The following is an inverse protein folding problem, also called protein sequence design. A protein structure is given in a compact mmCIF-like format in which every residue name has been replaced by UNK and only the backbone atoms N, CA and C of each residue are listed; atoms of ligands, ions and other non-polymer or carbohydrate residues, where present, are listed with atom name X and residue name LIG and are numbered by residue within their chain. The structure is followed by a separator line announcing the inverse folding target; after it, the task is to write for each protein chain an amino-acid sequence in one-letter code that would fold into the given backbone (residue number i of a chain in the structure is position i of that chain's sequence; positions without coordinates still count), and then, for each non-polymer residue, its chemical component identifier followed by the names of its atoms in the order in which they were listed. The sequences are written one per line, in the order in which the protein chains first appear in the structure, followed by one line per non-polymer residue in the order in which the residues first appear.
data_IF_388611918201
#
_entry.id   IF_388611918201
#
_cell.length_a   1.000
_cell.length_b   1.000
_cell.length_c   1.000
_cell.angle_alpha   90.00
_cell.angle_beta   90.00
_cell.angle_gamma   90.00
#
_symmetry.space_group_name_H-M   'P 1'
#
loop_
_entity.id
_entity.type
_entity.pdbx_description
1 polymer ?
#
# COMPACT_ATOMS: atom_id res chain seq x y z
N UNK A 1 -5.62 5.46 47.10
CA UNK A 1 -5.49 4.52 45.60
C UNK A 1 -7.13 3.81 45.67
N UNK A 2 -7.79 4.38 44.92
CA UNK A 2 -9.47 3.84 45.16
C UNK A 2 -9.52 2.99 43.88
N UNK A 3 -9.64 1.53 44.12
CA UNK A 3 -9.90 0.88 42.62
C UNK A 3 -11.28 0.44 42.75
N UNK A 4 -11.58 0.85 41.93
CA UNK A 4 -13.23 1.03 41.93
C UNK A 4 -13.67 -0.04 40.48
N UNK A 5 -14.12 -1.25 41.00
CA UNK A 5 -15.08 -2.39 39.27
C UNK A 5 -16.41 -2.22 39.22
N UNK A 6 -16.73 -1.70 38.02
CA UNK A 6 -18.78 -1.87 38.01
C UNK A 6 -19.33 -3.24 37.82
N UNK A 7 -18.60 -4.03 38.12
CA UNK A 7 -19.15 -4.99 38.70
C UNK A 7 -20.30 -5.65 38.31
N UNK A 8 -20.44 -5.54 36.82
CA UNK A 8 -21.91 -6.22 36.14
C UNK A 8 -22.71 -5.41 35.68
N UNK A 9 -22.20 -4.22 35.81
CA UNK A 9 -23.88 -2.91 35.38
C UNK A 9 -23.12 -1.95 34.27
N UNK A 10 -23.93 -1.62 33.59
CA UNK A 10 -23.22 -0.05 32.41
C UNK A 10 -23.49 0.97 33.57
N UNK A 11 -22.72 1.59 33.78
CA UNK A 11 -22.63 3.03 34.28
C UNK A 11 -22.65 4.13 33.24
N UNK A 12 -23.61 5.18 33.64
CA UNK A 12 -23.86 6.55 32.42
C UNK A 12 -23.27 7.48 33.55
N UNK A 13 -22.69 8.48 33.50
CA UNK A 13 -22.39 9.44 34.10
C UNK A 13 -22.59 10.71 32.83
N UNK A 14 -23.57 11.68 33.19
CA UNK A 14 -24.39 12.39 32.32
C UNK A 14 -23.50 14.17 32.27
N UNK A 15 -22.42 14.19 33.53
CA UNK A 15 -21.69 15.63 33.56
C UNK A 15 -20.13 15.10 33.78
N UNK A 16 -19.42 16.50 33.84
CA UNK A 16 -17.68 15.96 34.40
C UNK A 16 -17.55 15.03 35.00
N UNK A 17 -16.60 14.10 34.50
CA UNK A 17 -16.11 12.93 34.84
C UNK A 17 -14.52 13.43 35.10
N UNK A 18 -14.57 12.82 36.53
CA UNK A 18 -12.95 13.48 37.10
C UNK A 18 -12.28 11.89 37.86
N UNK A 19 -11.06 11.31 36.99
CA UNK A 19 -10.34 10.04 37.44
C UNK A 19 -9.48 10.25 38.02
N UNK A 20 -8.99 10.36 39.20
CA UNK A 20 -7.53 10.51 39.94
C UNK A 20 -7.04 8.93 40.12
N UNK A 21 -7.97 8.16 40.07
CA UNK A 21 -7.60 6.97 40.61
C UNK A 21 -7.66 6.04 39.75
N UNK A 22 -7.98 4.45 39.94
CA UNK A 22 -8.47 3.72 39.28
C UNK A 22 -9.69 3.27 39.35
N UNK A 23 -9.86 3.43 37.50
CA UNK A 23 -11.37 2.52 37.21
C UNK A 23 -11.33 1.20 36.62
N UNK A 24 -11.83 0.16 36.63
CA UNK A 24 -11.80 -0.89 35.80
C UNK A 24 -13.05 -1.53 35.47
N UNK A 25 -13.40 -1.22 34.07
CA UNK A 25 -14.19 -1.81 32.77
C UNK A 25 -14.34 -3.28 32.63
N UNK A 26 -14.70 -4.03 33.18
CA UNK A 26 -14.53 -5.59 32.78
C UNK A 26 -14.85 -5.56 31.63
N UNK A 27 -16.66 -6.38 31.28
CA UNK A 27 -17.51 -6.21 30.69
C UNK A 27 -18.49 -5.63 30.30
N UNK A 28 -18.57 -4.47 31.03
CA UNK A 28 -19.94 -3.11 31.05
C UNK A 28 -19.12 -2.07 29.93
N UNK A 29 -20.71 -1.41 30.13
CA UNK A 29 -20.20 -0.22 29.33
C UNK A 29 -19.94 1.24 30.06
N UNK A 30 -18.70 1.61 30.00
CA UNK A 30 -18.70 2.95 31.32
C UNK A 30 -19.48 3.96 29.70
N UNK A 31 -20.64 4.77 30.07
CA UNK A 31 -20.82 6.39 29.12
C UNK A 31 -20.13 7.25 30.01
N UNK A 32 -19.71 8.12 29.24
CA UNK A 32 -19.02 9.60 29.55
C UNK A 32 -19.63 10.34 28.86
N UNK A 33 -21.08 11.40 29.34
CA UNK A 33 -21.93 12.51 27.98
C UNK A 33 -21.32 13.38 28.18
N UNK A 34 -20.71 13.90 29.64
CA UNK A 34 -19.88 15.11 29.32
C UNK A 34 -18.35 15.03 29.53
N UNK A 35 -17.47 16.26 29.83
CA UNK A 35 -16.00 16.04 29.75
C UNK A 35 -15.72 15.20 30.45
N UNK A 36 -14.80 14.33 29.97
CA UNK A 36 -13.94 13.44 30.80
C UNK A 36 -12.48 14.02 30.95
N UNK A 37 -12.14 14.30 32.45
CA UNK A 37 -10.63 14.30 33.02
C UNK A 37 -10.39 13.13 33.41
N UNK A 38 -9.05 12.64 32.70
CA UNK A 38 -8.51 11.65 33.31
C UNK A 38 -7.13 11.65 33.81
N UNK A 39 -6.98 11.98 35.19
CA UNK A 39 -5.52 11.90 35.52
C UNK A 39 -4.80 10.97 36.25
N UNK A 40 -5.77 9.29 36.45
CA UNK A 40 -5.93 8.46 36.65
C UNK A 40 -5.85 6.92 36.44
N UNK A 41 -6.19 5.98 36.17
CA UNK A 41 -6.37 4.83 35.27
C UNK A 41 -7.30 4.54 34.87
N UNK A 42 -7.43 4.49 33.90
CA UNK A 42 -8.94 3.41 33.01
C UNK A 42 -8.25 2.13 32.46
N UNK A 43 -8.56 1.43 33.06
CA UNK A 43 -8.42 -0.59 32.81
C UNK A 43 -9.93 -0.76 32.12
N UNK A 44 -9.37 -1.39 30.84
CA UNK A 44 -10.31 -1.77 29.62
C UNK A 44 -10.20 -3.04 29.31
N UNK A 45 -10.94 -4.20 29.87
CA UNK A 45 -10.61 -5.87 29.66
C UNK A 45 -11.56 -6.37 28.42
N UNK A 46 -12.93 -6.43 28.52
CA UNK A 46 -13.99 -6.94 27.23
C UNK A 46 -14.98 -5.80 26.89
N UNK A 47 -14.85 -4.91 28.06
CA UNK A 47 -16.21 -3.75 28.09
C UNK A 47 -16.02 -2.69 27.38
N UNK A 48 -16.73 -1.72 26.92
CA UNK A 48 -16.61 -0.67 26.39
C UNK A 48 -16.51 1.05 27.33
N UNK A 49 -15.95 1.84 26.73
CA UNK A 49 -15.94 3.41 27.16
C UNK A 49 -16.15 3.90 26.31
N UNK A 50 -17.36 4.59 26.78
CA UNK A 50 -17.64 5.02 25.56
C UNK A 50 -18.43 6.57 25.94
N UNK A 51 -17.18 7.51 24.97
CA UNK A 51 -16.82 8.95 25.65
C UNK A 51 -17.64 9.88 24.34
N UNK A 52 -19.07 10.84 24.75
CA UNK A 52 -19.55 11.60 23.51
C UNK A 52 -19.35 12.25 24.14
N UNK A 53 -18.37 13.45 25.35
CA UNK A 53 -18.07 14.61 25.21
C UNK A 53 -16.79 14.48 25.00
N UNK A 54 -15.80 15.54 25.46
CA UNK A 54 -14.45 15.72 25.88
C UNK A 54 -13.53 14.84 25.85
N UNK A 55 -12.58 14.21 25.68
CA UNK A 55 -11.93 13.01 26.67
C UNK A 55 -10.23 13.20 26.85
N UNK A 56 -9.73 13.65 27.62
CA UNK A 56 -8.55 14.37 28.04
C UNK A 56 -7.93 13.60 28.91
N UNK A 57 -6.45 12.69 28.76
CA UNK A 57 -5.92 11.77 29.54
C UNK A 57 -4.70 12.09 30.11
N UNK A 58 -4.44 13.78 29.55
CA UNK A 58 -3.13 14.12 29.42
C UNK A 58 -2.07 13.56 30.10
N UNK A 59 -2.74 13.00 31.21
CA UNK A 59 -1.72 12.92 33.09
C UNK A 59 -2.24 11.27 33.19
N UNK A 60 -3.19 10.91 32.74
CA UNK A 60 -3.18 9.50 33.04
C UNK A 60 -3.13 8.18 31.92
N UNK A 61 -3.95 7.49 32.15
CA UNK A 61 -3.65 5.95 31.18
C UNK A 61 -4.55 4.54 31.44
N UNK A 62 -4.71 4.59 29.93
CA UNK A 62 -5.82 4.02 29.01
C UNK A 62 -5.24 2.43 29.20
N UNK A 63 -5.61 1.45 29.63
CA UNK A 63 -4.91 -0.16 29.95
C UNK A 63 -5.25 -0.95 29.42
N UNK A 64 -5.83 -1.39 27.95
CA UNK A 64 -6.48 -2.65 27.81
C UNK A 64 -5.72 -3.74 28.37
N UNK A 65 -6.61 -4.66 29.16
CA UNK A 65 -5.83 -5.86 29.53
C UNK A 65 -6.71 -7.12 28.53
N UNK A 66 -7.76 -6.95 27.79
CA UNK A 66 -8.28 -7.70 26.85
C UNK A 66 -8.70 -7.04 25.26
N UNK A 67 -9.50 -7.37 24.63
CA UNK A 67 -10.35 -6.95 23.51
C UNK A 67 -11.39 -6.14 23.62
N UNK A 68 -11.19 -5.09 24.68
CA UNK A 68 -12.35 -4.20 24.65
C UNK A 68 -12.37 -2.62 24.21
N UNK A 69 -13.15 -1.93 24.04
CA UNK A 69 -13.07 -0.88 23.17
C UNK A 69 -13.10 0.83 23.41
N UNK A 70 -12.20 1.54 23.30
CA UNK A 70 -12.89 3.11 23.74
C UNK A 70 -13.64 3.92 22.34
N UNK A 71 -14.43 4.08 22.76
CA UNK A 71 -14.78 5.03 21.82
C UNK A 71 -14.89 6.52 21.79
N UNK A 72 -14.76 7.33 21.14
CA UNK A 72 -14.39 8.82 21.18
C UNK A 72 -15.71 9.53 20.27
N UNK A 73 -16.12 10.30 20.71
CA UNK A 73 -17.58 11.26 19.90
C UNK A 73 -16.74 12.47 19.81
N UNK A 74 -16.32 13.12 20.61
CA UNK A 74 -15.29 14.39 20.36
C UNK A 74 -14.20 14.99 20.64
N UNK A 75 -13.42 16.01 20.69
CA UNK A 75 -12.25 16.20 21.04
C UNK A 75 -11.60 15.38 21.89
N UNK A 76 -10.26 15.01 21.20
CA UNK A 76 -9.34 14.12 22.04
C UNK A 76 -8.06 15.42 22.30
N UNK A 77 -8.05 16.13 23.00
CA UNK A 77 -6.79 16.41 24.01
C UNK A 77 -5.30 15.43 23.43
N UNK A 78 -5.52 14.60 24.25
CA UNK A 78 -4.96 13.90 24.59
C UNK A 78 -5.22 12.23 25.54
N UNK A 79 -4.20 11.19 24.74
CA UNK A 79 -4.53 9.97 25.22
C UNK A 79 -4.18 9.33 26.60
N UNK A 80 -2.99 10.28 26.77
CA UNK A 80 -2.06 9.80 27.91
C UNK A 80 -1.20 8.94 27.35
N UNK A 81 -0.82 8.15 28.60
CA UNK A 81 -0.32 7.04 28.16
C UNK A 81 -1.14 5.49 27.83
N UNK A 82 -1.30 5.33 26.35
CA UNK A 82 -2.28 4.52 25.85
C UNK A 82 -1.41 2.90 25.93
N UNK A 83 -2.49 2.03 26.16
CA UNK A 83 -1.51 0.93 26.17
C UNK A 83 -1.46 0.20 24.59
N UNK A 84 -0.13 -0.57 24.12
CA UNK A 84 -0.47 -1.22 22.58
C UNK A 84 -0.66 -2.41 22.43
N UNK A 85 -0.86 -3.19 23.66
CA UNK A 85 -1.21 -4.70 23.47
C UNK A 85 -2.22 -5.45 22.99
N UNK A 86 -3.52 -4.69 23.21
CA UNK A 86 -4.61 -5.21 23.23
C UNK A 86 -6.12 -4.03 23.05
N UNK A 87 -7.15 -4.20 22.85
CA UNK A 87 -8.04 -3.36 22.72
C UNK A 87 -7.74 -2.30 21.07
N UNK A 88 -9.19 -1.67 21.15
CA UNK A 88 -9.66 -0.43 20.09
C UNK A 88 -9.52 0.48 20.36
N UNK A 89 -9.35 1.41 19.37
CA UNK A 89 -9.91 3.11 19.98
C UNK A 89 -10.26 3.22 18.54
N UNK A 90 -11.93 3.55 18.51
CA UNK A 90 -13.05 4.06 17.95
C UNK A 90 -13.16 5.57 17.90
N UNK A 91 -12.81 6.09 16.57
CA UNK A 91 -13.50 7.55 16.40
C UNK A 91 -14.89 8.10 15.93
N UNK A 92 -15.66 7.89 16.34
CA UNK A 92 -16.98 7.75 16.19
C UNK A 92 -17.62 9.48 16.14
N UNK A 93 -16.90 10.27 16.09
CA UNK A 93 -17.49 11.57 15.80
C UNK A 93 -17.71 12.33 14.44
N UNK A 94 -18.53 12.96 13.81
CA UNK A 94 -18.89 13.04 12.53
C UNK A 94 -17.47 13.76 11.96
N UNK A 95 -16.90 14.54 12.23
CA UNK A 95 -15.70 15.31 11.93
C UNK A 95 -15.00 15.38 12.82
N UNK A 96 -13.94 14.58 13.21
CA UNK A 96 -12.54 14.46 14.06
C UNK A 96 -11.54 14.20 13.59
N UNK A 97 -10.24 15.24 14.98
CA UNK A 97 -9.07 14.73 14.54
C UNK A 97 -8.96 13.58 15.19
N UNK A 98 -8.12 12.46 14.44
CA UNK A 98 -7.56 11.44 15.46
C UNK A 98 -6.26 12.06 15.96
N UNK A 99 -6.18 11.54 17.23
CA UNK A 99 -4.42 12.15 17.96
C UNK A 99 -3.88 11.10 17.31
N UNK A 100 -2.27 11.91 17.30
CA UNK A 100 -1.36 11.33 16.62
C UNK A 100 -0.44 10.09 18.46
N UNK A 101 -0.82 9.04 18.03
CA UNK A 101 -0.40 7.78 18.73
C UNK A 101 -0.16 6.63 18.04
N UNK A 102 0.52 5.62 19.31
CA UNK A 102 0.53 4.27 18.51
C UNK A 102 -0.55 3.23 19.56
N UNK A 103 -1.53 2.64 18.56
CA UNK A 103 -2.60 2.36 18.87
C UNK A 103 -2.12 0.79 18.59
N UNK A 104 -3.32 -0.39 19.38
CA UNK A 104 -3.08 -1.55 18.91
C UNK A 104 -4.06 -1.24 17.93
N UNK A 105 -5.55 -1.52 17.89
CA UNK A 105 -5.96 -1.51 17.14
C UNK A 105 -7.16 -0.09 16.92
N UNK A 106 -7.08 0.37 15.72
CA UNK A 106 -7.27 1.40 15.61
C UNK A 106 -9.04 1.38 14.16
N UNK A 107 -9.94 2.26 14.73
CA UNK A 107 -11.44 2.18 13.90
C UNK A 107 -11.68 3.52 13.67
N UNK A 108 -11.05 4.03 12.55
CA UNK A 108 -12.22 5.54 11.76
C UNK A 108 -14.03 4.89 11.67
N UNK A 109 -14.74 5.47 12.52
CA UNK A 109 -16.26 4.90 12.60
C UNK A 109 -17.05 5.56 12.85
N UNK A 110 -18.39 5.37 13.25
CA UNK A 110 -19.67 5.87 13.83
C UNK A 110 -20.10 6.62 12.61
N UNK A 111 -20.02 6.31 11.43
CA UNK A 111 -21.07 6.68 10.25
C UNK A 111 -20.22 8.11 9.70
N UNK A 112 -20.92 8.53 8.68
CA UNK A 112 -20.71 9.53 7.64
C UNK A 112 -19.34 10.87 8.26
N UNK A 113 -18.56 11.01 7.88
CA UNK A 113 -17.98 12.69 8.41
C UNK A 113 -16.41 11.92 8.17
N UNK A 114 -15.55 13.18 8.30
CA UNK A 114 -13.98 12.97 8.05
C UNK A 114 -13.42 12.87 9.33
N UNK A 115 -12.62 11.51 9.67
CA UNK A 115 -11.65 11.74 10.26
C UNK A 115 -10.02 12.17 10.20
N UNK A 116 -9.39 13.16 10.52
CA UNK A 116 -8.06 13.43 9.75
C UNK A 116 -7.41 13.36 10.83
N UNK A 117 -6.37 12.84 10.43
CA UNK A 117 -4.92 12.58 11.29
C UNK A 117 -5.13 13.77 11.76
N UNK A 118 -4.10 13.86 13.17
CA UNK A 118 -3.39 15.53 13.91
C UNK A 118 -2.03 14.83 14.14
N UNK A 119 -1.34 14.19 13.76
CA UNK A 119 -0.08 13.45 13.45
C UNK A 119 0.38 11.82 12.97
N UNK A 120 1.45 11.93 12.53
CA UNK A 120 1.46 10.39 12.08
C UNK A 120 1.11 9.19 13.41
N UNK A 121 0.17 8.07 12.98
CA UNK A 121 0.20 7.53 13.50
C UNK A 121 0.49 5.37 13.64
N UNK A 122 0.83 5.19 14.61
CA UNK A 122 0.94 3.43 14.51
C UNK A 122 0.15 2.66 14.71
N UNK A 123 -0.42 1.44 13.50
CA UNK A 123 -1.64 0.32 14.08
C UNK A 123 -0.87 -0.52 14.45
N UNK A 124 -0.45 -1.50 15.45
CA UNK A 124 0.24 -2.41 15.67
C UNK A 124 -0.63 -3.56 15.66
N UNK A 125 -2.16 -3.52 14.96
CA UNK A 125 -2.61 -4.71 15.08
C UNK A 125 -3.32 -4.05 13.86
N UNK A 126 -5.07 -4.29 13.80
CA UNK A 126 -5.39 -4.56 12.65
C UNK A 126 -6.42 -2.70 12.61
N UNK A 127 -6.34 -1.88 11.24
CA UNK A 127 -6.75 -0.78 10.99
C UNK A 127 -8.23 -0.91 10.23
N UNK A 128 -9.17 -0.48 10.46
CA UNK A 128 -10.67 -0.14 9.71
C UNK A 128 -10.77 0.95 9.36
N UNK A 129 -11.37 1.19 8.56
CA UNK A 129 -11.73 2.53 8.36
C UNK A 129 -13.47 1.95 7.90
N UNK A 130 -14.60 2.02 8.62
CA UNK A 130 -15.57 2.09 8.35
C UNK A 130 -16.39 2.29 7.23
N UNK A 131 -17.49 1.88 6.59
CA UNK A 131 -18.83 2.54 5.49
C UNK A 131 -19.06 3.93 5.47
N UNK A 132 -19.28 4.92 4.57
CA UNK A 132 -19.41 6.40 4.69
C UNK A 132 -18.52 7.04 5.71
N UNK A 133 -17.68 6.78 5.97
CA UNK A 133 -16.19 7.50 6.56
C UNK A 133 -15.32 7.78 5.46
N UNK A 134 -14.65 9.09 5.63
CA UNK A 134 -13.86 9.36 5.19
C UNK A 134 -12.18 9.10 6.26
N UNK A 135 -11.54 8.68 5.77
CA UNK A 135 -9.98 8.81 6.75
C UNK A 135 -8.95 9.66 5.71
N UNK A 136 -8.56 11.01 6.63
CA UNK A 136 -7.94 11.73 5.27
C UNK A 136 -6.23 11.82 6.47
N UNK A 137 -4.90 11.74 5.58
CA UNK A 137 -3.95 12.03 6.37
C UNK A 137 -3.91 13.30 6.77
N UNK A 138 -4.72 13.86 6.09
CA UNK A 138 -4.06 15.64 6.57
C UNK A 138 -3.82 16.14 5.18
N UNK A 139 -4.27 17.21 4.47
CA UNK A 139 -3.96 17.98 3.49
C UNK A 139 -2.97 18.90 3.69
N UNK A 140 -2.34 19.16 4.75
CA UNK A 140 -1.48 20.34 5.17
C UNK A 140 -0.25 19.36 5.72
N UNK A 141 -0.07 18.32 6.15
CA UNK A 141 0.81 18.14 6.55
C UNK A 141 1.29 16.59 6.02
N UNK A 142 0.17 15.91 5.27
CA UNK A 142 0.51 14.57 4.72
C UNK A 142 1.22 13.18 5.44
N UNK A 143 0.42 13.40 6.64
CA UNK A 143 1.05 12.53 7.69
C UNK A 143 0.64 10.91 7.47
N UNK A 144 1.89 9.83 7.85
CA UNK A 144 1.92 8.52 7.82
C UNK A 144 1.03 8.12 8.55
N UNK A 145 0.96 6.42 7.69
CA UNK A 145 0.35 5.51 8.41
C UNK A 145 1.53 4.49 8.69
N UNK A 146 1.33 3.90 9.61
CA UNK A 146 2.22 2.62 9.92
C UNK A 146 1.31 1.52 10.49
N UNK A 147 1.52 0.26 9.97
CA UNK A 147 0.24 -1.15 9.98
C UNK A 147 1.19 -2.37 10.65
N UNK A 148 0.74 -2.98 11.50
CA UNK A 148 1.47 -4.73 11.63
C UNK A 148 0.83 -4.89 11.67
N UNK A 149 -0.72 -5.15 11.56
CA UNK A 149 -2.02 -6.07 11.52
C UNK A 149 -2.47 -6.44 9.79
N UNK A 150 -3.79 -5.96 9.82
CA UNK A 150 -4.84 -5.78 8.58
C UNK A 150 -4.92 -4.39 8.09
N UNK A 151 -5.40 -3.85 7.08
CA UNK A 151 -6.12 -2.58 6.31
C UNK A 151 -7.55 -3.26 5.80
N UNK A 152 -8.25 -2.96 6.76
CA UNK A 152 -9.89 -2.82 6.13
C UNK A 152 -10.57 -1.50 5.86
N UNK A 153 -10.13 -1.31 4.40
CA UNK A 153 -10.95 0.01 3.79
C UNK A 153 -12.71 -0.30 3.35
N UNK A 154 -13.46 0.07 4.49
CA UNK A 154 -14.81 0.03 3.91
C UNK A 154 -15.59 1.33 3.52
N UNK A 155 -14.60 2.77 3.82
CA UNK A 155 -15.51 3.92 3.06
C UNK A 155 -14.05 4.63 2.31
N UNK A 156 -13.99 5.60 2.56
CA UNK A 156 -12.68 6.30 1.85
C UNK A 156 -11.79 6.67 2.26
N UNK A 157 -10.34 6.26 2.00
CA UNK A 157 -9.03 6.80 1.98
C UNK A 157 -8.88 7.79 1.62
N UNK A 158 -8.39 9.28 2.04
CA UNK A 158 -7.71 10.52 1.28
C UNK A 158 -6.56 10.18 1.91
N UNK A 159 -5.79 10.34 0.47
CA UNK A 159 -4.19 9.74 0.83
C UNK A 159 -3.66 11.17 0.92
N UNK A 160 -3.89 12.08 0.40
CA UNK A 160 -3.30 13.43 0.41
C UNK A 160 -1.74 12.85 -0.88
N UNK A 161 -0.46 12.99 -0.34
CA UNK A 161 0.72 12.81 -0.27
C UNK A 161 1.45 11.91 0.82
N UNK A 162 0.64 11.44 1.50
CA UNK A 162 1.01 10.57 3.03
C UNK A 162 1.42 8.75 2.29
N UNK A 163 2.01 8.63 3.48
CA UNK A 163 2.70 7.29 2.89
C UNK A 163 1.98 6.28 3.95
N UNK A 164 1.45 4.79 3.46
CA UNK A 164 1.32 3.70 3.97
C UNK A 164 2.01 2.60 4.44
N UNK A 165 2.32 2.20 5.58
CA UNK A 165 3.76 1.49 5.57
C UNK A 165 2.92 0.21 6.23
N UNK A 166 3.54 -0.84 5.77
CA UNK A 166 2.64 -2.72 6.08
C UNK A 166 4.41 -2.56 6.57
N UNK A 167 4.50 -2.88 7.87
CA UNK A 167 5.60 -3.31 8.39
C UNK A 167 5.56 -4.30 9.50
N UNK A 168 4.30 -5.39 9.60
CA UNK A 168 4.07 -6.45 10.19
C UNK A 168 5.06 -7.68 10.61
N UNK A 169 5.13 -8.13 11.51
CA UNK A 169 5.77 -9.28 11.88
C UNK A 169 5.07 -10.50 11.29
N UNK A 170 3.34 -10.75 11.15
CA UNK A 170 2.78 -11.83 10.65
C UNK A 170 2.49 -11.12 9.38
N UNK A 171 1.56 -12.25 8.31
CA UNK A 171 1.02 -12.35 7.17
C UNK A 171 0.29 -11.08 7.33
N UNK A 172 0.10 -10.16 6.64
CA UNK A 172 -1.26 -9.13 6.70
C UNK A 172 -2.09 -9.23 4.98
N UNK A 173 -3.23 -8.45 5.36
CA UNK A 173 -4.65 -8.53 4.40
C UNK A 173 -4.28 -6.96 4.10
N UNK A 174 -4.49 -6.51 3.22
CA UNK A 174 -4.69 -4.97 2.21
C UNK A 174 -6.12 -5.69 2.12
N UNK A 175 -7.10 -4.44 2.29
CA UNK A 175 -8.28 -4.33 0.93
C UNK A 175 -8.44 -2.97 0.92
N UNK A 176 -7.77 -2.25 -0.19
CA UNK A 176 -7.83 -0.79 -0.42
C UNK A 176 -9.31 -0.68 -0.49
N UNK A 177 -9.96 -1.06 -0.69
CA UNK A 177 -11.81 -0.71 -1.48
C UNK A 177 -11.62 0.23 -2.07
N UNK A 178 -12.23 1.24 -2.48
CA UNK A 178 -12.12 2.20 -3.99
C UNK A 178 -11.49 3.13 -3.83
N UNK A 179 -10.50 3.43 -2.84
CA UNK A 179 -9.37 4.73 -2.53
C UNK A 179 -8.23 4.13 -3.41
N UNK A 180 -7.46 5.34 -3.99
CA UNK A 180 -5.90 5.82 -4.31
C UNK A 180 -5.48 5.81 -2.92
N UNK A 181 -4.19 5.21 -3.10
CA UNK A 181 -2.94 5.46 -2.41
C UNK A 181 -1.79 6.51 -2.85
N UNK A 182 -1.19 7.32 -1.82
CA UNK A 182 -0.08 8.15 -2.64
C UNK A 182 1.39 7.57 -2.68
N UNK A 183 1.72 7.18 -1.07
CA UNK A 183 2.88 5.93 -1.14
C UNK A 183 2.45 4.99 -0.67
N UNK A 184 2.98 3.94 -1.32
CA UNK A 184 2.90 1.95 -0.31
C UNK A 184 3.81 1.92 -0.03
N UNK A 185 4.50 1.70 1.33
CA UNK A 185 5.92 0.40 1.28
C UNK A 185 5.80 -0.39 2.13
N UNK A 186 6.13 -1.78 1.88
CA UNK A 186 6.09 -2.67 2.38
C UNK A 186 7.55 -2.97 2.94
N UNK A 187 7.64 -3.42 4.35
CA UNK A 187 8.39 -3.47 4.81
C UNK A 187 8.20 -4.51 6.50
N UNK A 188 7.75 -5.69 6.05
CA UNK A 188 7.50 -6.66 6.65
C UNK A 188 9.08 -7.16 7.45
N UNK A 189 8.77 -7.26 8.46
CA UNK A 189 10.35 -7.45 9.54
C UNK A 189 10.27 -9.31 9.99
N UNK A 190 9.69 -10.01 9.91
CA UNK A 190 8.98 -11.41 10.21
C UNK A 190 9.95 -11.74 9.07
N UNK A 191 10.94 -11.70 7.87
CA UNK A 191 11.87 -12.58 7.43
C UNK A 191 11.27 -12.67 6.15
N UNK A 192 11.45 -13.30 5.75
CA UNK A 192 11.47 -13.49 3.71
C UNK A 192 10.08 -14.05 3.55
N UNK A 193 9.64 -14.95 4.45
CA UNK A 193 8.10 -15.43 4.38
C UNK A 193 6.75 -14.83 4.61
N UNK A 194 7.01 -12.80 5.53
CA UNK A 194 5.61 -12.51 5.50
C UNK A 194 5.33 -11.63 4.76
N UNK A 195 3.91 -12.12 4.18
CA UNK A 195 3.42 -11.54 3.13
C UNK A 195 2.50 -10.36 3.34
N UNK A 196 2.07 -9.47 2.53
CA UNK A 196 0.88 -8.81 1.95
C UNK A 196 0.01 -9.58 1.21
N UNK A 197 -0.79 -9.78 1.35
CA UNK A 197 -1.98 -10.21 0.33
C UNK A 197 -2.71 -8.71 -0.36
N UNK A 198 -2.95 -8.26 -0.55
CA UNK A 198 -3.75 -7.44 -1.73
C UNK A 198 -5.12 -8.11 -1.82
N UNK A 199 -5.88 -7.69 -1.55
CA UNK A 199 -7.33 -8.52 -1.22
C UNK A 199 -8.64 -8.38 -2.75
N UNK A 200 -8.20 -6.50 -2.90
CA UNK A 200 -8.93 -6.27 -4.45
C UNK A 200 -8.25 -5.20 -5.24
N UNK A 201 -8.32 -4.68 -5.94
CA UNK A 201 -7.55 -3.85 -7.28
C UNK A 201 -7.23 -2.37 -6.12
N UNK A 202 -5.64 -2.04 -6.48
CA UNK A 202 -4.94 -1.18 -5.86
C UNK A 202 -4.55 -0.30 -7.28
N UNK A 203 -4.69 0.93 -6.35
CA UNK A 203 -4.62 2.40 -7.04
C UNK A 203 -3.35 2.86 -6.41
N UNK A 204 -2.31 3.09 -6.81
CA UNK A 204 -0.80 4.12 -6.18
C UNK A 204 -0.54 4.84 -7.13
N UNK A 205 -0.85 6.31 -6.60
CA UNK A 205 -1.17 7.76 -7.49
C UNK A 205 0.52 8.16 -7.40
N UNK A 206 1.16 7.66 -6.66
CA UNK A 206 3.10 7.90 -6.87
C UNK A 206 3.74 6.45 -6.49
N UNK A 207 4.59 6.58 -5.26
CA UNK A 207 5.35 5.46 -5.46
C UNK A 207 5.16 3.91 -4.74
N UNK A 208 5.54 2.69 -5.10
CA UNK A 208 5.57 1.41 -4.36
C UNK A 208 6.60 0.99 -4.09
N UNK A 209 7.24 0.66 -2.89
CA UNK A 209 8.46 0.45 -2.31
C UNK A 209 8.79 -0.78 -1.50
N UNK A 210 8.65 -1.66 -2.12
CA UNK A 210 9.27 -3.65 -1.48
C UNK A 210 10.56 -3.47 -0.66
N UNK A 211 10.63 -3.01 0.25
CA UNK A 211 11.77 -3.11 1.19
C UNK A 211 12.32 -4.32 1.68
N UNK A 212 11.38 -4.98 2.01
CA UNK A 212 11.41 -6.51 2.68
C UNK A 212 9.88 -7.04 3.10
N UNK A 213 10.15 -8.46 2.92
CA UNK A 213 8.90 -8.94 2.73
C UNK A 213 8.18 -9.54 1.73
N UNK A 214 7.08 -9.92 1.02
CA UNK A 214 6.42 -10.55 0.15
C UNK A 214 5.52 -10.16 -0.22
N UNK A 215 5.33 -9.30 -1.24
CA UNK A 215 4.11 -8.57 -1.97
C UNK A 215 2.68 -9.87 -3.03
N UNK A 216 1.59 -9.94 -2.48
CA UNK A 216 1.44 -11.25 -3.03
C UNK A 216 -0.32 -11.02 -3.95
N UNK A 217 0.00 -10.78 -5.03
CA UNK A 217 -1.30 -11.01 -5.96
C UNK A 217 -1.80 -12.10 -6.71
N UNK A 218 -1.21 -13.25 -6.24
CA UNK A 218 -1.81 -14.74 -6.38
C UNK A 218 -2.76 -14.99 -6.06
N UNK A 219 -3.26 -14.51 -4.36
CA UNK A 219 -4.30 -14.99 -4.70
C UNK A 219 -6.12 -14.61 -4.54
N UNK A 220 -6.06 -12.95 -4.84
CA UNK A 220 -7.36 -12.18 -5.16
C UNK A 220 -7.18 -11.48 -6.96
N UNK A 221 -5.76 -11.96 -7.55
CA UNK A 221 -5.50 -11.26 -8.84
C UNK A 221 -6.01 -10.27 -9.10
N UNK A 222 -5.34 -9.09 -7.63
CA UNK A 222 -5.75 -7.37 -8.13
C UNK A 222 -4.88 -6.92 -9.49
N UNK A 223 -6.01 -5.94 -10.06
CA UNK A 223 -5.11 -5.47 -10.76
C UNK A 223 -4.65 -4.41 -10.03
N UNK A 224 -3.07 -3.97 -10.63
CA UNK A 224 -2.39 -2.48 -9.83
C UNK A 224 -2.19 -1.85 -10.77
N UNK A 225 -2.33 -0.65 -9.97
CA UNK A 225 -2.08 1.14 -11.09
C UNK A 225 -1.13 1.49 -10.12
N UNK A 226 0.17 1.96 -10.85
CA UNK A 226 1.27 2.64 -10.30
C UNK A 226 1.44 4.19 -11.17
N UNK A 227 1.40 4.85 -10.12
CA UNK A 227 1.88 6.04 -10.80
C UNK A 227 3.39 7.40 -10.67
N UNK A 228 4.19 6.50 -9.72
CA UNK A 228 5.46 7.06 -9.80
C UNK A 228 6.39 5.79 -9.67
N UNK A 229 7.31 5.79 -8.82
CA UNK A 229 8.44 4.64 -9.39
C UNK A 229 7.83 3.36 -8.77
N UNK A 230 8.11 2.20 -8.93
CA UNK A 230 8.52 0.72 -8.82
C UNK A 230 9.95 0.41 -8.03
N UNK A 231 10.00 0.11 -6.76
CA UNK A 231 11.29 -0.38 -6.28
C UNK A 231 10.99 -1.27 -5.21
N UNK A 232 12.19 -2.47 -6.06
CA UNK A 232 11.64 -3.83 -5.08
C UNK A 232 13.22 -3.74 -4.72
N UNK A 233 13.70 -4.10 -3.09
CA UNK A 233 14.99 -4.50 -2.95
C UNK A 233 15.26 -5.75 -2.45
N UNK A 234 16.72 -5.71 -2.68
CA UNK A 234 17.09 -7.01 -2.59
C UNK A 234 16.72 -7.87 -1.92
N UNK A 235 16.69 -9.60 -1.90
CA UNK A 235 15.26 -10.25 -0.96
C UNK A 235 13.47 -10.01 -1.14
N UNK A 236 13.88 -8.92 -1.25
CA UNK A 236 11.74 -8.38 -1.17
C UNK A 236 10.97 -9.30 -2.30
N UNK A 237 10.08 -9.77 -2.02
CA UNK A 237 9.78 -10.63 -2.84
C UNK A 237 8.13 -9.96 -4.01
N UNK A 238 8.05 -10.31 -4.80
CA UNK A 238 6.73 -10.04 -5.24
C UNK A 238 6.06 -11.13 -5.93
N UNK A 239 5.52 -11.79 -6.14
CA UNK A 239 4.44 -12.71 -6.15
C UNK A 239 3.49 -12.56 -7.35
N UNK A 240 3.40 -12.26 -8.77
CA UNK A 240 2.19 -11.79 -9.67
C UNK A 240 1.15 -12.88 -9.63
N UNK A 241 0.03 -12.32 -9.89
CA UNK A 241 -0.97 -12.77 -10.18
C UNK A 241 -1.36 -12.39 -11.42
N UNK A 242 -2.38 -12.95 -11.89
CA UNK A 242 -3.27 -13.10 -13.35
C UNK A 242 -3.58 -11.69 -14.13
N UNK A 243 -3.97 -11.13 -13.58
CA UNK A 243 -4.17 -9.20 -13.93
C UNK A 243 -2.89 -9.13 -14.06
N UNK A 244 -3.25 -7.31 -14.99
CA UNK A 244 -2.21 -6.44 -15.02
C UNK A 244 -1.61 -5.64 -14.18
N UNK A 245 -0.32 -5.53 -13.99
CA UNK A 245 0.42 -4.32 -13.23
C UNK A 245 0.27 -3.39 -14.37
N UNK A 246 -0.29 -1.73 -14.43
CA UNK A 246 -0.29 -0.60 -14.86
C UNK A 246 0.64 0.53 -14.26
N UNK A 247 1.41 0.65 -15.51
CA UNK A 247 2.59 2.27 -15.34
C UNK A 247 1.69 2.86 -15.82
N UNK A 248 1.42 4.06 -15.15
CA UNK A 248 0.21 5.35 -15.71
C UNK A 248 0.50 6.40 -15.07
N UNK A 249 1.83 7.19 -15.28
CA UNK A 249 2.30 8.01 -14.63
C UNK A 249 3.04 9.30 -15.74
N UNK A 250 3.80 10.01 -15.10
CA UNK A 250 4.28 10.94 -16.52
C UNK A 250 5.82 10.44 -16.68
N UNK A 251 6.30 10.20 -15.43
CA UNK A 251 8.16 9.63 -15.58
C UNK A 251 8.04 8.79 -14.66
N UNK A 252 8.40 7.42 -14.57
CA UNK A 252 8.39 6.52 -13.86
C UNK A 252 9.72 5.82 -13.81
N UNK A 253 10.09 5.35 -12.76
CA UNK A 253 11.13 4.13 -12.59
C UNK A 253 11.18 2.85 -12.25
N UNK A 254 11.11 1.72 -12.77
CA UNK A 254 11.41 0.35 -12.60
C UNK A 254 12.79 -0.09 -12.08
N UNK A 255 12.96 -0.61 -10.81
CA UNK A 255 14.18 -0.96 -10.73
C UNK A 255 13.51 -2.41 -9.18
N UNK A 256 14.20 -3.19 -9.57
CA UNK A 256 14.48 -4.86 -8.58
C UNK A 256 15.76 -4.78 -8.21
N UNK A 257 16.89 -5.21 -7.73
CA UNK A 257 17.58 -5.16 -6.82
C UNK A 257 17.80 -6.44 -6.78
N UNK A 258 16.41 -7.36 -6.78
CA UNK A 258 17.37 -9.06 -6.89
C UNK A 258 17.86 -9.19 -7.71
N UNK A 259 19.30 -10.27 -7.68
CA UNK A 259 19.84 -10.74 -8.29
C UNK A 259 19.46 -11.72 -9.87
N UNK A 260 18.09 -12.08 -9.31
CA UNK A 260 16.97 -12.60 -10.16
C UNK A 260 16.06 -12.29 -10.27
N UNK A 261 15.77 -11.36 -10.92
CA UNK A 261 13.96 -10.13 -11.14
C UNK A 261 12.79 -11.08 -10.43
N UNK A 262 12.44 -10.42 -9.64
CA UNK A 262 10.86 -10.73 -9.81
C UNK A 262 9.84 -10.48 -10.93
N UNK A 263 9.34 -11.47 -11.60
CA UNK A 263 8.32 -12.07 -12.26
C UNK A 263 7.00 -10.69 -12.20
N UNK A 264 6.80 -9.57 -12.58
CA UNK A 264 5.65 -8.72 -12.12
C UNK A 264 4.52 -9.13 -12.71
N UNK A 265 4.51 -9.81 -13.63
CA UNK A 265 3.12 -10.14 -14.23
C UNK A 265 2.89 -10.06 -15.53
N UNK A 266 1.91 -9.55 -16.21
CA UNK A 266 1.79 -9.12 -17.59
C UNK A 266 1.35 -7.49 -17.54
N UNK A 267 2.53 -6.36 -17.75
CA UNK A 267 2.87 -5.34 -17.59
C UNK A 267 2.18 -4.24 -18.59
N UNK A 268 0.98 -3.33 -18.60
CA UNK A 268 1.00 -2.18 -19.44
C UNK A 268 1.93 -0.91 -19.16
N UNK A 269 2.25 -0.41 -20.16
CA UNK A 269 2.51 1.30 -19.78
C UNK A 269 1.54 2.01 -20.80
N UNK A 270 1.09 2.64 -20.11
CA UNK A 270 0.44 4.01 -20.22
C UNK A 270 0.77 5.05 -19.84
N UNK A 271 2.02 5.10 -19.30
CA UNK A 271 2.76 6.41 -19.06
C UNK A 271 3.76 6.98 -19.85
N UNK A 272 3.82 8.55 -19.79
CA UNK A 272 5.11 9.06 -20.84
C UNK A 272 6.02 8.15 -20.86
N UNK A 273 7.20 8.07 -20.46
CA UNK A 273 8.07 7.17 -19.62
C UNK A 273 8.24 6.22 -18.77
N UNK A 274 9.01 5.24 -19.50
CA UNK A 274 8.90 4.49 -18.31
C UNK A 274 10.33 4.10 -18.23
N UNK A 275 11.43 3.97 -17.35
CA UNK A 275 12.78 3.82 -17.33
C UNK A 275 12.92 2.20 -16.39
N UNK A 276 13.45 1.66 -17.22
CA UNK A 276 13.85 0.11 -16.56
C UNK A 276 15.29 0.21 -16.09
N UNK A 277 15.88 0.29 -14.81
CA UNK A 277 17.12 0.93 -14.34
C UNK A 277 17.80 -0.42 -14.06
N UNK A 278 17.01 -1.38 -13.46
CA UNK A 278 18.14 -2.43 -13.10
C UNK A 278 17.06 -3.86 -13.88
N UNK A 279 17.86 -5.40 -13.69
CA UNK A 279 16.77 -5.97 -14.12
C UNK A 279 15.59 -6.05 -13.76
N UNK A 280 14.96 -6.29 -14.92
CA UNK A 280 13.56 -6.66 -14.82
C UNK A 280 13.17 -7.79 -15.47
N UNK A 281 11.83 -8.66 -15.02
CA UNK A 281 10.88 -9.56 -15.83
C UNK A 281 9.71 -9.28 -15.61
N UNK A 282 8.67 -9.67 -16.49
CA UNK A 282 7.36 -9.42 -17.19
C UNK A 282 6.91 -10.81 -17.55
N UNK A 283 5.87 -11.09 -17.13
CA UNK A 283 5.28 -12.39 -18.30
C UNK A 283 5.15 -11.54 -20.04
N UNK A 284 4.16 -10.56 -19.82
CA UNK A 284 4.24 -9.93 -21.15
C UNK A 284 4.26 -8.45 -21.23
N UNK A 285 4.19 -8.11 -21.83
CA UNK A 285 4.22 -6.19 -21.87
C UNK A 285 3.38 -5.80 -23.14
N UNK A 286 2.48 -4.80 -23.13
CA UNK A 286 2.13 -3.77 -24.08
C UNK A 286 2.73 -2.23 -23.72
N UNK A 287 3.45 -1.90 -24.52
CA UNK A 287 3.55 -0.49 -24.85
C UNK A 287 2.62 0.81 -25.66
N UNK A 288 1.72 1.62 -25.12
CA UNK A 288 0.71 2.20 -25.02
C UNK A 288 1.34 3.12 -25.97
N UNK A 289 0.45 3.08 -27.15
CA UNK A 289 0.64 4.55 -28.16
C UNK A 289 1.02 5.82 -27.16
N UNK A 290 1.79 6.52 -27.56
CA UNK A 290 2.49 7.96 -26.79
C UNK A 290 3.48 7.30 -25.68
N UNK A 291 3.50 6.42 -25.41
CA UNK A 291 4.75 5.64 -24.31
C UNK A 291 5.77 5.37 -24.75
N UNK A 292 7.15 5.93 -23.93
CA UNK A 292 8.41 5.53 -24.15
C UNK A 292 8.70 4.48 -22.98
N UNK A 293 9.24 3.37 -23.56
CA UNK A 293 9.84 2.39 -22.21
C UNK A 293 11.49 2.68 -22.70
N UNK A 294 12.12 2.82 -21.99
CA UNK A 294 13.75 3.11 -22.23
C UNK A 294 14.48 1.82 -21.24
N UNK A 295 15.10 1.40 -21.94
CA UNK A 295 16.05 0.21 -21.14
C UNK A 295 17.39 0.72 -20.87
N UNK A 296 17.94 0.98 -19.60
CA UNK A 296 19.29 1.32 -19.15
C UNK A 296 20.26 0.77 -20.14
N UNK A 297 21.08 1.49 -19.87
CA UNK A 297 22.78 0.90 -20.85
C UNK A 297 23.28 -0.47 -19.76
N UNK A 298 23.54 -2.01 -20.53
CA UNK A 298 23.46 -2.87 -20.10
C UNK A 298 22.65 -3.87 -19.25
N UNK A 299 21.44 -3.21 -18.87
CA UNK A 299 20.02 -3.73 -18.29
C UNK A 299 19.46 -4.86 -19.13
N UNK A 300 19.63 -6.12 -18.93
CA UNK A 300 18.72 -7.20 -19.14
C UNK A 300 17.51 -7.03 -18.57
N UNK A 301 16.17 -7.13 -19.55
CA UNK A 301 14.74 -6.92 -19.51
C UNK A 301 14.33 -8.16 -20.20
N UNK A 302 13.87 -9.08 -19.62
CA UNK A 302 12.91 -10.27 -19.51
C UNK A 302 11.61 -10.12 -20.40
N UNK A 303 11.23 -10.75 -20.82
CA UNK A 303 9.63 -10.72 -21.55
C UNK A 303 9.16 -12.05 -21.62
N UNK A 304 8.82 -12.89 -20.70
CA UNK A 304 8.74 -14.26 -20.58
C UNK A 304 8.21 -15.05 -22.01
N UNK A 305 6.70 -14.03 -22.20
CA UNK A 305 5.80 -14.38 -23.30
C UNK A 305 5.86 -13.04 -24.46
N UNK A 306 4.50 -11.97 -24.85
CA UNK A 306 4.34 -11.75 -25.79
C UNK A 306 5.19 -9.99 -25.69
N UNK A 307 5.57 -9.07 -26.54
CA UNK A 307 6.13 -7.72 -26.37
C UNK A 307 5.19 -7.23 -27.96
N UNK A 308 4.30 -6.38 -27.19
CA UNK A 308 3.72 -6.08 -28.20
C UNK A 308 4.43 -4.05 -27.99
N UNK A 309 4.52 -3.28 -29.15
CA UNK A 309 4.96 -1.99 -29.07
C UNK A 309 4.20 -1.59 -29.79
N UNK A 310 3.28 -0.65 -29.38
CA UNK A 310 2.49 0.24 -29.96
C UNK A 310 3.07 1.74 -29.99
N UNK A 311 3.62 2.28 -28.71
CA UNK A 311 4.40 3.45 -28.51
C UNK A 311 5.64 2.86 -28.56
N UNK A 312 7.17 3.37 -28.10
CA UNK A 312 8.29 3.48 -28.54
C UNK A 312 9.16 2.43 -27.17
N UNK A 313 10.03 1.84 -27.50
CA UNK A 313 11.08 0.86 -27.19
C UNK A 313 12.81 1.32 -27.57
N UNK A 314 13.12 2.50 -26.56
CA UNK A 314 14.52 2.62 -26.69
C UNK A 314 15.51 1.67 -26.14
N UNK A 315 16.24 1.00 -26.57
CA UNK A 315 17.29 0.41 -26.28
C UNK A 315 18.82 0.86 -26.20
N UNK A 316 18.66 1.19 -25.30
CA UNK A 316 20.76 1.99 -25.05
C UNK A 316 21.55 1.22 -24.78
N UNK A 317 22.76 1.59 -25.34
CA UNK A 317 24.00 1.21 -25.26
C UNK A 317 24.41 -0.10 -24.55
N UNK A 318 24.45 -1.54 -25.57
CA UNK A 318 24.60 -2.94 -24.54
C UNK A 318 23.27 -3.28 -23.76
N UNK A 319 22.00 -2.68 -23.67
CA UNK A 319 20.85 -3.56 -23.18
C UNK A 319 20.54 -4.55 -23.67
N UNK A 320 19.83 -5.71 -23.38
CA UNK A 320 19.07 -6.74 -23.84
C UNK A 320 17.59 -7.10 -23.63
N UNK A 321 16.96 -7.17 -24.07
CA UNK A 321 15.82 -7.25 -24.52
C UNK A 321 15.45 -8.96 -24.49
N UNK A 322 15.06 -9.34 -24.61
CA UNK A 322 14.77 -11.08 -24.40
C UNK A 322 13.51 -11.38 -24.60
N UNK A 323 12.79 -11.77 -25.62
CA UNK A 323 11.27 -12.03 -25.78
C UNK A 323 11.27 -13.87 -25.74
N UNK A 324 10.33 -14.16 -24.76
CA UNK A 324 9.97 -15.86 -24.94
C UNK A 324 9.27 -15.90 -25.78
N UNK A 325 8.21 -14.74 -26.45
CA UNK A 325 7.40 -14.74 -27.19
C UNK A 325 7.29 -14.16 -28.31
N UNK A 326 6.08 -13.94 -28.95
CA UNK A 326 5.51 -12.91 -30.00
C UNK A 326 6.65 -11.50 -29.92
N UNK A 327 6.88 -10.99 -30.92
CA UNK A 327 7.45 -9.82 -30.99
C UNK A 327 6.68 -8.85 -31.77
N UNK A 328 5.31 -8.05 -31.57
CA UNK A 328 4.63 -7.53 -32.40
C UNK A 328 5.26 -5.77 -32.21
N UNK A 329 5.74 -4.85 -33.60
CA UNK A 329 6.17 -3.72 -33.45
C UNK A 329 4.91 -3.18 -34.12
N UNK A 330 4.06 -2.57 -33.83
CA UNK A 330 2.52 -2.09 -34.44
C UNK A 330 2.92 -0.78 -35.74
N UNK A 331 2.11 -0.29 -36.23
CA UNK A 331 2.26 0.68 -37.33
C UNK A 331 2.59 2.20 -36.54
N UNK A 332 2.30 1.96 -35.50
CA UNK A 332 2.07 3.61 -34.86
C UNK A 332 3.53 3.15 -33.79
N UNK A 333 4.15 1.80 -33.79
CA UNK A 333 5.20 1.55 -32.68
C UNK A 333 6.81 1.95 -33.14
N UNK A 334 7.70 2.41 -32.58
CA UNK A 334 8.67 2.45 -32.82
C UNK A 334 10.03 1.41 -32.18
N UNK A 335 10.75 0.98 -32.72
CA UNK A 335 12.10 0.82 -32.00
C UNK A 335 13.53 0.61 -31.78
N UNK A 336 13.99 1.59 -31.48
CA UNK A 336 14.47 2.29 -31.33
C UNK A 336 16.16 1.33 -30.47
N UNK A 337 17.28 1.20 -31.63
CA UNK A 337 17.98 0.14 -30.49
C UNK A 337 19.61 0.86 -30.68
N UNK A 338 20.02 1.61 -29.76
CA UNK A 338 21.53 2.28 -29.85
C UNK A 338 22.76 1.25 -29.46
N UNK A 339 23.64 1.99 -29.97
CA UNK A 339 25.12 1.02 -29.79
C UNK A 339 25.01 -0.45 -29.97
N UNK A 340 25.54 -1.62 -29.04
CA UNK A 340 25.41 -2.68 -29.02
C UNK A 340 24.04 -3.68 -28.31
N UNK A 341 23.25 -2.92 -28.03
CA UNK A 341 21.93 -3.52 -27.74
C UNK A 341 21.37 -4.76 -28.59
N UNK A 342 20.50 -5.14 -27.86
CA UNK A 342 20.26 -6.45 -28.75
C UNK A 342 18.78 -6.83 -28.21
N UNK A 343 17.93 -7.20 -29.17
CA UNK A 343 16.68 -7.74 -28.97
C UNK A 343 16.21 -9.34 -29.29
N UNK A 344 16.44 -10.34 -28.85
CA UNK A 344 16.50 -11.46 -28.59
C UNK A 344 14.98 -11.91 -28.89
N UNK A 345 14.08 -12.60 -30.04
CA UNK A 345 13.01 -13.19 -30.22
C UNK A 345 12.90 -14.85 -30.46
N UNK A 346 12.84 -15.50 -29.43
CA UNK A 346 11.99 -16.96 -29.35
C UNK A 346 11.25 -17.21 -30.05
N UNK A 347 10.04 -16.05 -30.31
CA UNK A 347 8.81 -16.57 -31.50
C UNK A 347 8.39 -15.69 -32.58
N UNK A 348 7.81 -15.47 -33.08
CA UNK A 348 7.79 -14.58 -34.32
C UNK A 348 7.91 -13.18 -33.96
N UNK A 349 8.28 -12.57 -35.31
CA UNK A 349 8.94 -11.07 -35.03
C UNK A 349 7.28 -10.64 -36.40
N UNK A 350 6.21 -9.82 -36.07
CA UNK A 350 5.20 -9.09 -36.79
C UNK A 350 5.96 -7.41 -36.69
N UNK A 351 6.39 -7.04 -37.62
CA UNK A 351 6.83 -5.56 -37.79
C UNK A 351 6.41 -4.96 -38.89
N UNK A 352 5.36 -3.57 -38.62
CA UNK A 352 5.10 -2.75 -39.32
C UNK A 352 5.31 -1.09 -39.22
N UNK A 353 5.89 -1.20 -38.19
CA UNK A 353 6.40 -0.15 -37.07
C UNK A 353 7.26 1.00 -38.11
N UNK A 354 8.13 1.18 -37.19
CA UNK A 354 9.23 2.20 -37.31
C UNK A 354 10.58 1.25 -36.71
N UNK A 355 11.67 1.25 -37.29
CA UNK A 355 13.21 0.23 -36.89
C UNK A 355 14.30 1.63 -36.74
N UNK A 356 14.68 1.99 -35.65
CA UNK A 356 15.65 2.86 -35.76
C UNK A 356 16.74 2.59 -34.80
N UNK A 357 18.34 2.10 -36.01
CA UNK A 357 18.79 1.50 -35.20
C UNK A 357 20.27 1.71 -35.75
N UNK A 358 21.27 1.42 -34.81
CA UNK A 358 22.48 2.12 -34.65
C UNK A 358 23.43 0.53 -35.24
N UNK A 359 24.41 1.35 -36.12
CA UNK A 359 26.07 0.62 -36.55
C UNK A 359 25.65 -1.20 -35.94
N UNK A 360 25.95 -1.49 -34.71
CA UNK A 360 26.41 -2.80 -33.81
C UNK A 360 24.88 -3.09 -33.37
N UNK A 361 23.95 -3.02 -33.16
CA UNK A 361 23.06 -3.42 -32.61
C UNK A 361 21.96 -4.35 -33.56
N UNK A 362 21.23 -5.28 -32.63
CA UNK A 362 20.82 -6.56 -33.89
C UNK A 362 19.61 -7.20 -32.80
N UNK A 363 18.71 -7.69 -33.66
CA UNK A 363 17.37 -8.34 -33.89
C UNK A 363 18.29 -9.98 -34.01
N UNK A 364 18.11 -10.82 -32.88
CA UNK A 364 18.49 -12.40 -32.85
C UNK A 364 17.62 -12.76 -32.76
N UNK A 365 17.06 -13.61 -34.13
CA UNK A 365 15.84 -14.86 -33.92
C UNK A 365 16.65 -15.73 -33.74
N UNK A 366 16.13 -16.47 -31.88
CA UNK A 366 17.01 -17.47 -31.31
C UNK A 366 16.18 -18.66 -30.97
N UNK A 367 15.30 -18.86 -31.33
CA UNK A 367 14.24 -19.86 -30.90
C UNK A 367 14.55 -21.51 -31.50
N UNK A 368 14.23 -22.27 -30.73
CA UNK A 368 13.98 -23.55 -30.97
C UNK A 368 13.64 -23.79 -32.58
N UNK A 369 12.43 -23.30 -32.87
CA UNK A 369 11.67 -23.41 -33.37
C UNK A 369 11.40 -22.71 -35.08
N UNK A 370 10.90 -23.02 -36.25
CA UNK A 370 11.08 -22.20 -37.01
C UNK A 370 10.07 -21.11 -36.52
N UNK A 371 10.72 -19.82 -37.05
CA UNK A 371 10.31 -18.36 -36.38
C UNK A 371 10.30 -17.65 -38.28
N UNK A 372 9.08 -16.97 -37.99
CA UNK A 372 8.54 -16.35 -39.34
C UNK A 372 8.66 -14.34 -39.14
N UNK A 373 9.23 -13.77 -40.16
CA UNK A 373 8.65 -12.31 -39.89
C UNK A 373 7.67 -11.94 -40.97
N UNK A 374 6.92 -11.49 -40.78
CA UNK A 374 5.63 -10.58 -41.18
C UNK A 374 6.21 -9.32 -41.42
N UNK A 375 5.83 -8.09 -42.21
CA UNK A 375 6.34 -7.11 -42.62
C UNK A 375 5.21 -6.32 -43.26
#
# INVERSE_FOLDING_TARGET
LVTTAMGGNNLTVTNITDIDGTLAVAGDTLTLDGTSDIDGTITISTGIVDANGIFDAENGSIIFTGAGNLKLFSTVPSLGTLSTTNGTVTYEGVNQTIFSDNYYSLTAGGGSGTKTLGGDVAVLGDFTIDADVTFDVSSISDYSVSIEGALENNGTFSAQEGTVTFNGFDNQVFTPGSSSYYNITLNNSGGDEKTLVIADDLVIDNDLTLTNGTLNLNSNDPAISIGGDLAIADGAVWTKGDETVTFDGATQLLSDANTVSNNLGDALIDCDILTVATNATVTSIQISSGSITIINPSVPFNVNGILTITGELEMADASIVDAGGDVTVAAAGTLDMDGTSRLKIEEDLSFSGILEASDDSRIDLDGDTQQTIYG
#
